data_IF_457899934491
#
_entry.id   IF_457899934491
#
_cell.length_a   1.000
_cell.length_b   1.000
_cell.length_c   1.000
_cell.angle_alpha   90.00
_cell.angle_beta   90.00
_cell.angle_gamma   90.00
#
_symmetry.space_group_name_H-M   'P 1'
#
loop_
_entity.id
_entity.type
_entity.pdbx_description
1 polymer ?
#
# COMPACT_ATOMS: atom_id res chain seq x y z
N UNK A 1 -13.99 3.26 18.94
CA UNK A 1 -13.41 3.68 20.21
C UNK A 1 -14.09 2.03 20.90
N UNK A 2 -12.56 1.87 21.45
CA UNK A 2 -12.95 0.21 22.29
C UNK A 2 -13.70 0.31 23.66
N UNK A 3 -14.83 1.19 23.66
CA UNK A 3 -15.33 1.23 24.98
C UNK A 3 -16.06 0.57 26.15
N UNK A 4 -16.17 -0.91 24.95
CA UNK A 4 -16.89 -2.18 25.31
C UNK A 4 -16.52 -3.37 25.80
N UNK A 5 -14.32 -2.96 25.51
CA UNK A 5 -13.73 -3.99 26.06
C UNK A 5 -13.05 -3.91 27.15
N UNK A 6 -13.04 -4.48 27.94
CA UNK A 6 -11.98 -3.80 29.63
C UNK A 6 -10.27 -4.44 29.09
N UNK A 7 -10.80 -5.60 28.85
CA UNK A 7 -9.27 -6.17 27.82
C UNK A 7 -8.40 -4.91 26.78
N UNK A 8 -9.18 -4.92 25.79
CA UNK A 8 -8.73 -3.86 24.84
C UNK A 8 -8.43 -2.38 25.69
N UNK A 9 -9.09 -2.14 26.39
CA UNK A 9 -8.65 -0.99 27.07
C UNK A 9 -7.12 -0.83 27.78
N UNK A 10 -7.37 -2.51 28.73
CA UNK A 10 -5.88 -2.24 29.25
C UNK A 10 -4.47 -2.32 28.84
N UNK A 11 -5.15 -3.04 27.23
CA UNK A 11 -3.86 -2.77 26.87
C UNK A 11 -3.91 -1.41 25.91
N UNK A 12 -4.26 -1.06 25.50
CA UNK A 12 -4.59 0.11 24.83
C UNK A 12 -3.80 0.86 26.16
N UNK A 13 -3.82 1.36 27.53
CA UNK A 13 -3.61 1.90 28.52
C UNK A 13 -1.65 1.38 28.72
N UNK A 14 -1.95 0.12 28.91
CA UNK A 14 -0.19 -0.38 28.96
C UNK A 14 0.55 0.50 27.50
N UNK A 15 -0.18 0.23 26.67
CA UNK A 15 0.87 0.12 25.39
C UNK A 15 1.18 2.18 25.66
N UNK A 16 0.14 2.72 25.47
CA UNK A 16 0.21 4.78 25.87
C UNK A 16 1.57 4.48 26.96
N UNK A 17 1.50 3.88 28.16
CA UNK A 17 2.42 3.71 28.69
C UNK A 17 4.14 3.36 28.51
N UNK A 18 4.09 3.10 27.40
CA UNK A 18 5.40 2.57 27.14
C UNK A 18 5.73 0.99 26.87
N UNK A 19 4.78 -0.02 27.87
CA UNK A 19 4.74 -1.04 28.16
C UNK A 19 4.35 -2.25 27.27
N UNK A 20 4.17 -1.96 25.82
CA UNK A 20 4.06 -2.69 24.95
C UNK A 20 4.42 -4.22 25.10
N UNK A 21 5.62 -4.91 25.40
CA UNK A 21 6.04 -6.47 25.90
C UNK A 21 4.39 -6.38 27.31
N UNK A 22 3.99 -5.52 27.96
CA UNK A 22 3.04 -6.54 29.05
C UNK A 22 1.68 -6.40 28.17
N UNK A 23 1.36 -5.46 27.27
CA UNK A 23 -0.03 -5.21 26.50
C UNK A 23 -0.12 -6.32 25.58
N UNK A 24 1.50 -7.30 25.40
CA UNK A 24 1.36 -8.54 24.23
C UNK A 24 1.29 -9.60 25.05
N UNK A 25 1.46 -9.94 26.20
CA UNK A 25 1.75 -10.66 27.26
C UNK A 25 0.11 -11.02 27.89
N UNK A 26 -0.66 -9.63 28.21
CA UNK A 26 -1.92 -10.29 28.42
C UNK A 26 -2.65 -10.20 27.28
N UNK A 27 -2.64 -9.68 25.94
CA UNK A 27 -3.46 -10.39 25.21
C UNK A 27 -2.83 -11.92 24.76
N UNK A 28 -1.53 -12.58 24.70
CA UNK A 28 -1.33 -13.74 24.97
C UNK A 28 -2.27 -14.14 25.72
N UNK A 29 -2.26 -14.17 27.20
CA UNK A 29 -2.77 -14.74 28.12
C UNK A 29 -4.39 -15.09 27.86
N UNK A 30 -4.58 -14.15 27.22
CA UNK A 30 -6.66 -14.07 26.97
C UNK A 30 -6.54 -15.17 25.27
N UNK A 31 -5.51 -15.70 25.01
CA UNK A 31 -6.00 -16.37 23.52
C UNK A 31 -6.05 -15.68 22.42
N UNK A 32 -5.32 -14.26 22.45
CA UNK A 32 -6.27 -13.09 21.45
C UNK A 32 -4.42 -12.93 20.58
N UNK A 33 -3.45 -13.89 20.72
CA UNK A 33 -1.91 -14.09 19.75
C UNK A 33 -1.95 -15.45 19.44
N UNK A 34 -1.72 -15.48 18.32
CA UNK A 34 -1.67 -16.47 17.66
C UNK A 34 -0.33 -16.61 16.56
N UNK A 35 0.93 -17.47 17.44
CA UNK A 35 2.13 -17.71 16.71
C UNK A 35 2.24 -18.22 15.08
N UNK A 36 2.13 -18.55 14.39
CA UNK A 36 2.21 -18.00 12.87
C UNK A 36 3.53 -18.46 12.48
N UNK A 37 4.50 -17.90 12.77
CA UNK A 37 5.61 -18.07 12.11
C UNK A 37 5.54 -17.53 10.42
N UNK A 38 6.48 -18.04 9.79
CA UNK A 38 6.19 -17.61 8.37
C UNK A 38 5.19 -18.01 7.71
N UNK A 39 4.24 -18.54 8.03
CA UNK A 39 2.92 -18.74 7.68
C UNK A 39 1.76 -17.80 7.98
N UNK A 40 2.38 -16.41 8.67
CA UNK A 40 1.13 -15.62 9.11
C UNK A 40 0.42 -15.20 8.33
N UNK A 41 0.74 -14.99 7.17
CA UNK A 41 -0.24 -14.20 5.83
C UNK A 41 -1.45 -15.22 5.25
N UNK A 42 -0.93 -16.45 5.49
CA UNK A 42 -1.77 -17.83 5.24
C UNK A 42 -3.05 -18.01 6.32
N UNK A 43 -2.14 -17.89 7.45
CA UNK A 43 -2.87 -17.94 8.88
C UNK A 43 -3.98 -16.80 9.35
N UNK A 44 -4.02 -15.66 8.98
CA UNK A 44 -4.47 -14.56 8.73
C UNK A 44 -5.63 -14.36 8.21
N UNK A 45 -5.40 -14.70 6.77
CA UNK A 45 -6.65 -15.16 5.94
C UNK A 45 -7.92 -16.19 6.07
N UNK A 46 -7.24 -17.26 6.39
CA UNK A 46 -7.68 -18.57 6.87
C UNK A 46 -8.58 -18.36 8.00
N UNK A 47 -8.06 -17.16 9.18
CA UNK A 47 -8.85 -17.64 10.27
C UNK A 47 -9.94 -16.10 9.99
N UNK A 48 -9.87 -15.04 8.97
CA UNK A 48 -11.02 -14.40 8.17
C UNK A 48 -11.84 -15.12 7.37
N UNK A 49 -11.55 -15.90 6.68
CA UNK A 49 -12.49 -17.08 5.88
C UNK A 49 -13.22 -18.30 6.71
N UNK A 50 -12.83 -18.26 8.02
CA UNK A 50 -13.27 -19.10 8.74
C UNK A 50 -14.76 -18.52 9.46
N UNK A 51 -14.41 -17.05 9.43
CA UNK A 51 -15.92 -16.15 10.32
C UNK A 51 -16.90 -16.61 8.95
N UNK A 52 -18.21 -16.53 10.25
CA UNK A 52 -19.25 -16.35 9.62
C UNK A 52 -19.61 -15.31 8.65
N UNK A 53 -20.44 -15.42 7.34
CA UNK A 53 -20.28 -14.31 6.53
C UNK A 53 -20.94 -12.73 7.35
N UNK A 54 -21.66 -12.67 8.64
CA UNK A 54 -21.86 -11.90 8.83
C UNK A 54 -21.16 -11.13 9.41
N UNK A 55 -20.05 -11.60 10.34
CA UNK A 55 -19.26 -11.28 11.02
C UNK A 55 -17.68 -10.74 9.82
N UNK A 56 -17.65 -11.69 8.75
CA UNK A 56 -16.86 -10.61 8.18
C UNK A 56 -16.91 -9.56 7.58
N UNK A 57 -18.05 -9.04 7.03
CA UNK A 57 -18.37 -7.82 7.37
C UNK A 57 -17.64 -6.60 8.07
N UNK A 58 -17.75 -7.05 9.67
CA UNK A 58 -17.43 -6.54 10.90
C UNK A 58 -16.24 -6.59 11.00
N UNK A 59 -15.13 -7.50 9.96
CA UNK A 59 -13.85 -7.51 10.87
C UNK A 59 -12.98 -7.13 9.53
N UNK A 60 -11.84 -6.94 9.86
CA UNK A 60 -10.74 -6.13 8.94
C UNK A 60 -9.36 -6.78 9.19
N UNK A 61 -8.44 -7.05 8.89
CA UNK A 61 -6.92 -7.87 8.53
C UNK A 61 -6.36 -6.31 8.28
N UNK A 62 -5.56 -5.94 9.46
CA UNK A 62 -4.23 -4.81 9.28
C UNK A 62 -2.96 -5.67 8.85
N UNK A 63 -2.24 -4.92 7.74
CA UNK A 63 -0.76 -5.31 8.16
C UNK A 63 0.42 -4.31 7.91
N UNK A 64 1.44 -4.12 8.44
CA UNK A 64 2.27 -3.35 7.96
C UNK A 64 2.82 -3.55 6.32
N UNK A 65 2.89 -4.75 5.84
CA UNK A 65 3.82 -4.73 4.62
C UNK A 65 2.93 -4.88 3.68
N UNK A 66 2.92 -3.89 2.33
CA UNK A 66 1.98 -4.00 1.15
C UNK A 66 2.87 -5.53 0.34
N UNK A 67 3.09 -6.31 0.33
CA UNK A 67 3.37 -7.76 -0.25
C UNK A 67 2.28 -8.49 0.76
N UNK A 68 2.13 -8.70 1.69
CA UNK A 68 1.55 -8.90 3.04
C UNK A 68 0.21 -9.29 2.59
N UNK A 69 -0.23 -8.11 1.90
CA UNK A 69 -1.49 -7.04 2.36
C UNK A 69 -1.92 -7.56 0.81
N UNK A 70 -1.52 -7.51 -0.52
CA UNK A 70 -1.44 -8.33 -1.40
C UNK A 70 -1.57 -9.71 -1.41
N UNK A 71 -0.44 -10.39 -1.07
CA UNK A 71 -1.06 -11.90 -0.30
C UNK A 71 -2.06 -12.04 0.60
N UNK A 72 -2.67 -11.50 1.15
CA UNK A 72 -3.67 -11.90 1.91
C UNK A 72 -5.06 -11.56 0.95
N UNK A 73 -5.39 -10.70 0.55
CA UNK A 73 -6.45 -10.19 -0.90
C UNK A 73 -6.67 -11.12 -1.84
N UNK A 74 -5.30 -11.48 -2.17
CA UNK A 74 -5.25 -12.81 -3.65
C UNK A 74 -5.66 -13.83 -2.84
N UNK A 75 -5.13 -14.16 -1.42
CA UNK A 75 -5.74 -15.92 -0.57
C UNK A 75 -7.40 -15.75 -0.10
N UNK A 76 -7.84 -14.76 0.10
CA UNK A 76 -8.74 -14.27 0.77
C UNK A 76 -10.34 -14.11 -0.81
N UNK A 77 -9.71 -13.57 -1.71
CA UNK A 77 -10.40 -13.50 -2.99
C UNK A 77 -10.37 -14.72 -3.11
N UNK A 78 -9.02 -15.78 -3.74
CA UNK A 78 -9.50 -17.02 -3.88
C UNK A 78 -10.27 -18.01 -2.73
N UNK A 79 -10.11 -17.97 -1.57
CA UNK A 79 -11.27 -18.51 -0.56
C UNK A 79 -12.60 -18.31 -1.06
N UNK A 80 -12.85 -16.70 -1.42
CA UNK A 80 -14.50 -16.23 -1.41
C UNK A 80 -15.05 -17.36 -2.77
N UNK A 81 -14.05 -16.94 -3.88
CA UNK A 81 -14.43 -18.07 -5.23
C UNK A 81 -14.59 -19.14 -5.06
N UNK A 82 -13.91 -20.19 -4.28
CA UNK A 82 -14.04 -21.46 -3.61
C UNK A 82 -15.40 -22.13 -2.83
N UNK A 83 -15.70 -20.71 -2.00
CA UNK A 83 -17.08 -20.75 -1.24
C UNK A 83 -18.22 -20.05 -2.18
N UNK A 84 -17.88 -19.23 -3.60
CA UNK A 84 -18.93 -19.23 -4.32
C UNK A 84 -19.83 -17.78 -4.27
N UNK A 85 -19.16 -17.57 -2.94
CA UNK A 85 -19.42 -16.13 -2.59
C UNK A 85 -19.45 -15.03 -3.91
N UNK A 86 -18.06 -15.35 -4.57
CA UNK A 86 -17.96 -14.31 -5.33
C UNK A 86 -18.19 -15.35 -6.65
N UNK A 87 -18.43 -14.67 -7.51
CA UNK A 87 -19.00 -15.75 -8.97
C UNK A 87 -18.01 -14.70 -10.40
N UNK A 88 -17.91 -15.61 -11.11
CA UNK A 88 -17.73 -14.84 -12.40
C UNK A 88 -16.18 -15.14 -12.56
N UNK A 89 -15.36 -15.27 -14.24
CA UNK A 89 -13.93 -14.64 -14.08
C UNK A 89 -13.41 -13.68 -13.17
N UNK A 90 -13.80 -12.90 -13.05
CA UNK A 90 -13.05 -11.50 -12.44
C UNK A 90 -12.59 -10.69 -13.82
N UNK A 91 -12.12 -9.43 -13.84
CA UNK A 91 -11.92 -8.27 -14.56
C UNK A 91 -10.56 -8.66 -13.85
N UNK A 92 -9.58 -8.55 -15.23
CA UNK A 92 -7.68 -7.95 -14.86
C UNK A 92 -7.68 -5.97 -15.36
N UNK A 93 -7.90 -5.80 -14.21
CA UNK A 93 -7.38 -4.36 -14.15
C UNK A 93 -6.33 -3.96 -13.66
N UNK A 94 -5.49 -2.78 -14.65
CA UNK A 94 -4.56 -2.27 -14.87
C UNK A 94 -5.17 -0.67 -13.59
N UNK A 95 -4.41 -0.70 -12.50
CA UNK A 95 -4.36 0.28 -11.56
C UNK A 95 -3.34 0.65 -10.95
N UNK A 96 -3.19 1.93 -11.66
CA UNK A 96 -2.04 2.73 -10.84
C UNK A 96 -2.19 3.08 -9.18
N UNK A 97 -0.26 2.40 -8.89
CA UNK A 97 -0.22 2.37 -7.67
C UNK A 97 0.99 3.66 -7.43
N UNK A 98 0.72 4.64 -5.91
CA UNK A 98 1.60 5.21 -5.46
C UNK A 98 2.91 4.36 -5.25
N UNK A 99 3.85 4.97 -6.21
CA UNK A 99 5.27 4.54 -5.56
C UNK A 99 5.88 5.00 -4.05
N UNK A 100 4.91 5.89 -3.82
CA UNK A 100 5.31 6.53 -2.52
C UNK A 100 6.79 7.44 -2.31
N UNK A 101 7.44 7.73 -3.44
CA UNK A 101 8.39 8.23 -3.42
C UNK A 101 8.01 9.61 -3.01
N UNK A 102 9.18 10.31 -2.07
CA UNK A 102 9.47 11.55 -1.79
C UNK A 102 9.65 12.44 -2.46
N UNK A 103 9.46 13.96 -2.41
CA UNK A 103 9.97 14.96 -3.05
C UNK A 103 11.39 15.03 -3.31
N UNK A 104 12.36 14.27 -2.50
CA UNK A 104 13.78 14.64 -2.42
C UNK A 104 14.27 13.05 -3.27
N UNK A 105 13.82 12.35 -3.67
CA UNK A 105 14.19 10.96 -4.26
C UNK A 105 13.62 11.24 -5.72
N UNK A 106 12.06 12.18 -5.88
CA UNK A 106 12.01 12.60 -7.38
C UNK A 106 13.31 13.32 -7.63
N UNK A 107 13.85 13.91 -7.48
CA UNK A 107 14.90 14.75 -7.77
C UNK A 107 16.13 13.78 -8.38
N UNK A 108 16.03 12.44 -8.38
CA UNK A 108 17.23 11.72 -8.94
C UNK A 108 16.44 10.34 -9.89
N UNK A 109 17.71 10.51 -10.77
CA UNK A 109 16.68 9.93 -12.32
C UNK A 109 16.69 8.34 -11.60
N UNK A 110 17.36 7.55 -10.95
CA UNK A 110 17.40 6.29 -10.08
C UNK A 110 16.08 6.25 -9.52
N UNK A 111 15.24 7.01 -9.77
CA UNK A 111 13.49 6.51 -8.60
C UNK A 111 12.46 6.11 -9.98
N UNK A 112 12.97 7.21 -11.41
CA UNK A 112 12.26 6.93 -12.19
C UNK A 112 12.66 5.58 -12.93
N UNK A 113 11.28 4.58 -13.55
CA UNK A 113 11.45 3.53 -14.36
C UNK A 113 10.57 4.00 -15.61
N UNK A 114 11.07 3.38 -16.47
CA UNK A 114 10.23 3.13 -18.07
C UNK A 114 8.82 2.30 -17.51
N UNK A 115 7.28 2.82 -18.28
CA UNK A 115 6.56 2.22 -17.65
C UNK A 115 5.80 2.93 -16.48
N UNK A 116 6.33 3.86 -15.75
CA UNK A 116 5.72 4.64 -14.35
C UNK A 116 5.16 5.55 -15.03
N UNK A 117 3.98 6.13 -14.06
CA UNK A 117 3.40 7.05 -14.67
C UNK A 117 3.77 8.54 -13.94
N UNK A 118 3.93 9.39 -14.30
CA UNK A 118 4.18 10.97 -13.38
C UNK A 118 3.07 11.65 -13.36
N UNK A 119 2.12 12.07 -12.43
CA UNK A 119 1.01 13.10 -12.14
C UNK A 119 1.43 14.13 -12.10
N UNK A 120 1.71 15.58 -13.03
CA UNK A 120 2.08 17.04 -12.93
C UNK A 120 0.32 17.26 -12.06
N UNK A 121 0.13 17.58 -10.78
CA UNK A 121 -1.35 18.21 -10.34
C UNK A 121 -1.21 19.82 -10.39
N UNK A 122 -0.44 20.39 -11.31
CA UNK A 122 -0.04 21.35 -11.31
C UNK A 122 0.98 21.82 -12.59
N UNK A 123 1.36 23.24 -12.84
CA UNK A 123 2.46 23.40 -13.75
C UNK A 123 3.53 23.03 -13.01
N UNK A 124 4.36 22.69 -13.41
CA UNK A 124 5.88 22.24 -13.12
C UNK A 124 6.70 23.16 -13.73
N UNK A 125 6.63 24.59 -13.90
CA UNK A 125 7.79 25.84 -14.80
C UNK A 125 9.26 25.10 -14.72
N UNK A 126 9.71 24.93 -13.91
CA UNK A 126 11.14 24.15 -14.12
C UNK A 126 11.38 23.15 -14.83
N UNK A 127 10.53 21.87 -15.11
CA UNK A 127 10.71 21.02 -16.20
C UNK A 127 9.70 21.13 -17.24
N UNK A 128 9.20 22.45 -17.29
CA UNK A 128 8.20 23.22 -18.40
C UNK A 128 7.10 21.73 -18.49
N UNK A 129 6.47 20.93 -17.86
CA UNK A 129 5.28 20.35 -18.01
C UNK A 129 4.38 21.13 -17.01
N UNK A 130 3.43 21.21 -18.14
CA UNK A 130 1.81 21.08 -18.13
C UNK A 130 1.08 20.19 -16.47
N UNK A 131 0.12 20.73 -16.32
CA UNK A 131 -0.98 19.29 -15.45
C UNK A 131 -1.27 18.23 -16.34
N UNK A 132 -0.83 17.14 -15.82
CA UNK A 132 -1.42 15.81 -16.31
C UNK A 132 -0.41 14.89 -16.22
N UNK A 133 -1.30 13.87 -16.72
CA UNK A 133 -0.10 12.73 -16.36
C UNK A 133 0.79 12.30 -17.38
N UNK A 134 2.06 11.90 -17.02
CA UNK A 134 3.53 11.78 -17.87
C UNK A 134 4.23 9.95 -17.89
N UNK A 135 3.62 9.38 -18.96
CA UNK A 135 4.61 8.26 -19.08
C UNK A 135 6.09 8.29 -19.43
N UNK A 136 6.65 7.60 -18.07
CA UNK A 136 8.04 7.48 -18.29
C UNK A 136 8.36 6.71 -19.27
N UNK A 137 9.27 7.15 -20.20
CA UNK A 137 9.54 6.59 -21.37
C UNK A 137 11.10 5.58 -21.54
N UNK A 138 12.06 6.56 -20.81
CA UNK A 138 13.44 6.00 -20.56
C UNK A 138 14.02 7.38 -19.73
N UNK A 139 14.61 6.22 -19.41
CA UNK A 139 16.13 6.90 -18.30
C UNK A 139 17.23 6.81 -18.74
N UNK A 140 17.96 8.28 -18.50
CA UNK A 140 19.15 8.12 -19.65
C UNK A 140 19.98 8.37 -18.74
N UNK A 141 21.16 7.74 -19.43
CA UNK A 141 22.63 7.70 -18.56
C UNK A 141 22.91 8.99 -18.11
N UNK A 142 22.94 9.98 -19.09
CA UNK A 142 23.22 11.51 -18.56
C UNK A 142 22.29 11.90 -17.31
N UNK A 143 21.50 11.37 -16.90
CA UNK A 143 20.50 11.30 -15.34
C UNK A 143 19.07 12.34 -15.98
N UNK A 144 18.86 12.38 -17.43
CA UNK A 144 17.34 12.97 -17.87
C UNK A 144 16.46 11.97 -18.05
N UNK A 145 15.24 12.09 -17.75
CA UNK A 145 14.16 11.38 -17.91
C UNK A 145 13.29 11.65 -19.22
N UNK A 146 13.11 11.18 -20.03
CA UNK A 146 12.26 10.55 -21.77
C UNK A 146 10.85 10.34 -20.67
N UNK A 147 9.85 11.65 -20.76
CA UNK A 147 8.50 11.64 -20.35
C UNK A 147 7.80 12.09 -21.50
N UNK A 148 6.55 10.87 -21.81
CA UNK A 148 5.30 11.10 -23.24
C UNK A 148 4.51 11.26 -22.60
N UNK A 149 3.65 12.57 -22.94
CA UNK A 149 2.13 12.61 -22.94
C UNK A 149 1.48 12.43 -24.44
N UNK A 150 0.89 11.48 -24.71
CA UNK A 150 -0.49 12.15 -26.10
C UNK A 150 0.82 12.19 -27.38
N UNK A 151 1.38 10.98 -27.24
CA UNK A 151 2.26 10.63 -28.49
C UNK A 151 3.66 12.26 -28.72
N UNK A 152 3.84 12.99 -27.60
CA UNK A 152 4.56 13.97 -27.62
C UNK A 152 5.57 13.62 -26.30
N UNK A 153 6.67 13.57 -27.15
CA UNK A 153 7.79 13.33 -26.14
C UNK A 153 8.27 14.67 -25.31
N UNK A 154 8.98 14.81 -24.06
CA UNK A 154 10.26 15.44 -23.40
C UNK A 154 10.88 15.28 -22.35
N UNK A 155 12.35 15.63 -23.19
CA UNK A 155 13.31 15.52 -21.83
C UNK A 155 13.28 16.37 -20.59
N UNK A 156 13.11 16.04 -19.38
CA UNK A 156 13.44 16.29 -18.20
C UNK A 156 14.70 16.54 -17.44
N UNK A 157 15.62 17.06 -16.65
CA UNK A 157 16.19 17.09 -16.00
C UNK A 157 15.76 16.75 -14.63
N UNK A 158 15.92 15.51 -13.48
CA UNK A 158 14.81 15.58 -12.38
C UNK A 158 15.14 16.29 -11.47
N UNK A 159 16.84 16.67 -11.32
CA UNK A 159 17.29 17.48 -10.62
C UNK A 159 17.21 18.92 -10.38
N UNK A 160 16.49 19.38 -11.49
CA UNK A 160 15.87 20.95 -11.54
C UNK A 160 14.52 21.22 -10.73
N UNK A 161 14.28 20.06 -10.25
CA UNK A 161 12.68 19.79 -9.33
C UNK A 161 13.26 20.53 -7.92
N UNK A 162 11.69 21.45 -7.93
CA UNK A 162 12.03 21.95 -6.56
C UNK A 162 11.10 21.70 -5.44
N UNK A 163 12.31 20.98 -4.25
CA UNK A 163 11.63 20.23 -3.27
C UNK A 163 10.26 20.56 -2.77
N UNK A 164 10.06 21.99 -3.28
CA UNK A 164 9.20 22.30 -2.25
C UNK A 164 7.50 22.50 -3.07
N UNK A 165 8.19 22.60 -4.39
CA UNK A 165 6.95 21.78 -5.57
C UNK A 165 5.67 20.94 -4.96
N UNK A 166 4.70 21.39 -5.19
CA UNK A 166 3.46 19.97 -4.77
C UNK A 166 3.55 19.42 -6.20
N UNK A 167 3.27 17.89 -6.29
CA UNK A 167 3.05 16.80 -7.23
C UNK A 167 1.54 16.23 -6.79
#
# INVERSE_FOLDING_TARGET
RQKNSPLLLAVAGLSNEGHASLALDLLASHGKVTEAGKDHVAAAADLWLSLPPDRRGQTAIFTAGRDDRAQINALVQAGLLREGTLKGEGVALKVLQSANTTREEMRFASTYRAGQVLEARMEVRELGLGKGEYTVRDVRRDGKVMLEREGRTKLIDPDRLDPQHRF
#
